data_IF_205463256966
#
_entry.id   IF_205463256966
#
_cell.length_a   1.000
_cell.length_b   1.000
_cell.length_c   1.000
_cell.angle_alpha   90.00
_cell.angle_beta   90.00
_cell.angle_gamma   90.00
#
_symmetry.space_group_name_H-M   'P 1'
#
loop_
_entity.id
_entity.type
_entity.pdbx_description
1 polymer ?
#
# COMPACT_ATOMS: atom_id res chain seq x y z
N UNK A 1 -12.31 16.95 1.09
CA UNK A 1 -11.73 15.49 0.66
C UNK A 1 -10.78 15.26 1.41
N UNK A 2 -11.44 14.07 2.00
CA UNK A 2 -9.49 13.63 2.74
C UNK A 2 -9.71 12.05 2.35
N UNK A 3 -8.31 12.06 1.92
CA UNK A 3 -7.69 10.67 1.26
C UNK A 3 -7.14 10.13 2.26
N UNK A 4 -7.46 9.04 2.90
CA UNK A 4 -6.87 7.41 3.28
C UNK A 4 -5.36 7.20 2.56
N UNK A 5 -4.32 7.23 3.37
CA UNK A 5 -3.12 6.28 3.13
C UNK A 5 -2.74 5.45 3.88
N UNK A 6 -2.73 4.09 3.37
CA UNK A 6 -2.44 2.84 4.02
C UNK A 6 -0.96 2.85 3.60
N UNK A 7 0.16 2.35 4.66
CA UNK A 7 1.48 2.53 4.19
C UNK A 7 2.18 4.14 3.97
N UNK A 8 1.72 5.34 4.57
CA UNK A 8 1.62 6.25 4.69
C UNK A 8 3.40 6.65 5.20
N UNK A 9 3.79 5.70 5.90
CA UNK A 9 5.21 6.14 6.58
C UNK A 9 6.00 5.55 5.89
N UNK A 10 5.79 4.45 4.72
CA UNK A 10 6.75 4.16 3.59
C UNK A 10 7.12 4.73 2.88
N UNK A 11 8.15 4.05 2.06
CA UNK A 11 9.05 5.27 0.98
C UNK A 11 7.93 5.59 -0.32
N UNK A 12 7.46 4.98 -0.30
CA UNK A 12 5.97 5.38 -1.44
C UNK A 12 5.22 6.58 -0.70
N UNK A 13 4.65 6.01 0.20
CA UNK A 13 3.66 6.08 1.27
C UNK A 13 3.84 8.03 1.58
N UNK A 14 5.11 7.93 1.90
CA UNK A 14 5.52 9.18 2.59
C UNK A 14 5.85 10.35 1.44
N UNK A 15 6.15 10.26 -0.01
CA UNK A 15 6.04 10.73 -1.16
C UNK A 15 4.68 11.31 -1.39
N UNK A 16 3.70 10.45 -1.23
CA UNK A 16 2.38 10.61 -1.90
C UNK A 16 1.64 11.29 -0.55
N UNK A 17 1.92 11.32 0.78
CA UNK A 17 1.20 12.26 1.67
C UNK A 17 1.72 13.60 1.49
N UNK A 18 3.15 13.65 1.13
CA UNK A 18 4.33 14.95 1.21
C UNK A 18 3.10 15.71 -0.30
N UNK A 19 2.87 15.24 -0.83
CA UNK A 19 2.35 15.95 -2.58
C UNK A 19 1.06 15.80 -2.16
N UNK A 20 0.42 15.22 -1.36
CA UNK A 20 -0.96 15.75 -1.24
C UNK A 20 -1.49 16.91 -0.19
N UNK A 21 -0.46 16.67 0.59
CA UNK A 21 -0.54 17.55 1.65
C UNK A 21 -0.05 19.06 1.25
N UNK A 22 0.99 18.66 0.54
CA UNK A 22 1.61 20.18 -0.55
C UNK A 22 0.41 20.75 -1.30
N UNK A 23 -0.11 19.73 -1.66
CA UNK A 23 -1.18 20.74 -2.44
C UNK A 23 -2.69 20.97 -1.93
N UNK A 24 -2.44 20.69 -0.43
CA UNK A 24 -3.55 21.57 0.76
C UNK A 24 -4.81 20.57 0.68
N UNK A 25 -4.82 19.04 0.54
CA UNK A 25 -5.64 18.28 0.95
C UNK A 25 -5.57 17.55 2.27
N UNK A 26 -6.37 17.21 3.11
CA UNK A 26 -6.28 16.58 4.51
C UNK A 26 -6.35 15.27 3.54
N UNK A 27 -5.19 14.43 4.68
CA UNK A 27 -4.55 13.48 4.47
C UNK A 27 -4.42 12.62 6.21
N UNK A 28 -5.27 11.38 5.58
CA UNK A 28 -4.65 10.65 7.23
C UNK A 28 -4.10 9.53 6.99
N UNK A 29 -3.05 9.34 7.50
CA UNK A 29 -1.85 7.96 7.38
C UNK A 29 -2.22 6.99 8.27
N UNK A 30 -2.34 6.00 7.82
CA UNK A 30 -2.80 4.78 8.16
C UNK A 30 -1.82 3.56 8.50
N UNK A 31 -1.25 3.42 9.82
CA UNK A 31 0.06 2.36 9.31
C UNK A 31 -0.26 1.91 11.34
N UNK A 32 0.33 1.24 11.75
CA UNK A 32 0.55 0.30 13.10
C UNK A 32 1.22 1.51 13.89
N UNK A 33 2.05 2.62 13.49
CA UNK A 33 3.35 3.41 14.07
C UNK A 33 2.81 4.27 13.75
N UNK A 34 2.19 5.95 14.49
CA UNK A 34 2.71 7.25 13.62
C UNK A 34 3.69 7.13 13.37
N UNK A 35 4.04 8.41 12.45
CA UNK A 35 4.97 9.32 12.10
C UNK A 35 6.03 9.73 13.08
N UNK A 36 7.25 10.14 13.50
CA UNK A 36 7.84 11.11 14.21
C UNK A 36 7.47 12.44 14.37
N UNK A 37 7.08 13.27 13.06
CA UNK A 37 6.48 14.09 12.65
C UNK A 37 5.30 14.06 11.57
N UNK A 38 4.36 15.28 11.59
CA UNK A 38 3.63 15.36 10.67
C UNK A 38 2.69 16.57 10.59
N UNK A 39 2.73 16.79 9.17
CA UNK A 39 2.53 18.26 8.13
C UNK A 39 1.46 18.58 8.86
N UNK A 40 0.78 19.56 8.48
CA UNK A 40 -0.40 20.40 8.43
C UNK A 40 -1.36 19.80 7.84
N UNK A 41 -2.53 19.66 8.09
CA UNK A 41 -3.49 19.25 7.54
C UNK A 41 -3.50 17.21 7.49
N UNK A 42 -2.25 16.36 8.06
CA UNK A 42 -1.85 15.39 7.82
C UNK A 42 -2.52 15.03 9.57
N UNK A 43 -3.30 13.81 9.65
CA UNK A 43 -3.85 13.27 10.85
C UNK A 43 -3.10 11.25 10.65
N UNK A 44 -2.86 10.57 11.69
CA UNK A 44 -2.98 9.71 11.80
C UNK A 44 -3.61 8.72 12.53
N UNK A 45 -3.66 7.20 11.27
CA UNK A 45 -4.91 6.59 12.73
C UNK A 45 -4.45 5.10 12.80
N UNK A 46 -4.15 4.35 13.87
CA UNK A 46 -3.68 2.92 13.93
C UNK A 46 -4.57 2.22 12.91
N UNK A 47 -4.16 1.18 12.71
CA UNK A 47 -4.03 -0.08 12.08
C UNK A 47 -3.35 -1.10 11.73
N UNK A 48 -4.09 -2.30 11.97
CA UNK A 48 -3.45 -3.65 11.87
C UNK A 48 -4.46 -4.38 10.66
N UNK A 49 -3.55 -4.21 9.57
CA UNK A 49 -3.88 -5.06 8.18
C UNK A 49 -4.00 -6.23 8.26
N UNK A 50 -3.16 -7.38 9.30
CA UNK A 50 -3.37 -8.77 9.33
C UNK A 50 -4.72 -9.21 10.16
N UNK A 51 -5.02 -8.39 11.31
CA UNK A 51 -6.08 -8.70 11.93
C UNK A 51 -7.46 -7.59 11.75
N UNK A 52 -7.14 -6.67 10.81
CA UNK A 52 -8.08 -5.67 11.08
C UNK A 52 -8.59 -4.68 12.12
N UNK A 53 -7.73 -4.79 13.29
CA UNK A 53 -7.92 -3.72 14.29
C UNK A 53 -7.52 -2.15 14.07
N UNK A 54 -8.66 -1.07 14.01
CA UNK A 54 -8.83 -0.27 13.80
C UNK A 54 -9.23 0.67 12.67
N UNK A 55 -9.77 -0.48 11.78
CA UNK A 55 -9.94 -0.16 10.05
C UNK A 55 -11.17 0.55 10.44
N UNK A 56 -11.82 0.43 10.64
CA UNK A 56 -13.80 0.76 11.33
C UNK A 56 -13.58 2.60 11.50
N UNK A 57 -12.82 2.49 12.31
CA UNK A 57 -12.99 3.72 12.85
C UNK A 57 -11.88 5.10 12.02
N UNK A 58 -10.96 4.23 11.40
CA UNK A 58 -9.60 4.84 10.14
C UNK A 58 -10.01 5.54 9.10
N UNK A 59 -11.08 4.34 8.58
CA UNK A 59 -11.71 4.90 7.83
C UNK A 59 -13.28 5.63 7.76
N UNK A 60 -13.51 6.07 8.67
CA UNK A 60 -14.27 7.24 8.89
C UNK A 60 -14.06 8.97 8.60
N UNK A 61 -14.79 8.80 7.10
CA UNK A 61 -14.53 10.02 6.71
C UNK A 61 -14.00 10.32 5.63
N UNK A 62 -13.78 9.11 5.30
CA UNK A 62 -12.69 8.86 3.87
C UNK A 62 -13.42 9.05 2.77
N UNK A 63 -13.26 9.39 1.95
CA UNK A 63 -13.79 9.98 0.58
C UNK A 63 -12.62 8.55 -0.35
N UNK A 64 -11.30 8.60 -0.10
CA UNK A 64 -10.89 7.75 -1.72
C UNK A 64 -9.35 7.04 -0.65
N UNK A 65 -9.40 6.57 -0.48
CA UNK A 65 -8.21 5.60 -0.13
C UNK A 65 -7.30 5.02 -0.78
N UNK A 66 -6.32 5.18 -0.47
CA UNK A 66 -4.71 4.68 -0.87
C UNK A 66 -3.74 3.80 -0.58
N UNK A 67 -3.82 2.50 -0.86
CA UNK A 67 -2.98 1.43 -0.74
C UNK A 67 -1.90 1.12 -1.02
N UNK A 68 -0.53 1.71 -0.55
CA UNK A 68 0.36 1.29 -0.93
C UNK A 68 1.04 0.37 0.06
N UNK A 69 0.47 -0.10 1.23
CA UNK A 69 0.89 -1.03 2.37
C UNK A 69 1.49 -2.51 1.90
N UNK A 70 2.88 -2.73 2.03
CA UNK A 70 3.21 -4.17 2.15
C UNK A 70 3.52 -4.53 2.98
N UNK A 71 3.76 -6.17 2.42
CA UNK A 71 4.70 -6.94 3.18
C UNK A 71 5.16 -8.46 2.54
N UNK A 72 6.51 -8.96 3.14
CA UNK A 72 7.01 -10.16 2.37
C UNK A 72 6.94 -11.31 3.46
N UNK A 73 6.24 -10.84 4.75
CA UNK A 73 5.97 -11.83 5.70
C UNK A 73 4.55 -11.93 6.11
N UNK A 74 4.33 -13.17 5.70
CA UNK A 74 2.74 -13.28 5.55
C UNK A 74 2.21 -13.14 4.56
N UNK A 75 2.74 -13.17 2.91
CA UNK A 75 2.21 -11.99 2.50
C UNK A 75 0.30 -12.47 2.14
N UNK A 76 -0.10 -13.38 2.24
CA UNK A 76 -1.24 -13.90 1.83
C UNK A 76 -2.85 -13.46 3.16
N UNK A 77 -1.92 -13.16 4.17
CA UNK A 77 -2.74 -12.51 5.43
C UNK A 77 -3.01 -11.24 5.33
N UNK A 78 -1.92 -10.45 4.82
CA UNK A 78 -1.63 -9.31 4.82
C UNK A 78 -2.38 -8.51 3.28
N UNK A 79 -1.63 -8.96 2.20
CA UNK A 79 -1.88 -8.38 0.92
C UNK A 79 -3.13 -9.16 0.19
N UNK A 80 -3.92 -10.14 0.53
CA UNK A 80 -4.94 -10.45 0.36
C UNK A 80 -6.06 -10.46 1.17
N UNK A 81 -6.01 -11.11 2.84
CA UNK A 81 -6.80 -10.73 3.28
C UNK A 81 -7.29 -9.30 4.28
N UNK A 82 -6.16 -9.00 4.30
CA UNK A 82 -6.28 -7.27 4.25
C UNK A 82 -6.97 -6.60 3.58
N UNK A 83 -6.61 -6.65 2.66
CA UNK A 83 -7.22 -5.92 1.53
C UNK A 83 -8.78 -6.51 1.18
N UNK A 84 -9.28 -7.48 1.26
CA UNK A 84 -10.63 -8.15 1.51
C UNK A 84 -10.77 -7.44 2.54
N UNK A 85 -10.41 -7.45 3.88
CA UNK A 85 -11.20 -6.64 5.30
C UNK A 85 -11.21 -4.96 4.93
N UNK A 86 -9.86 -4.39 4.22
CA UNK A 86 -10.27 -2.77 3.61
C UNK A 86 -11.48 -2.78 2.69
N UNK A 87 -11.55 -3.13 1.80
CA UNK A 87 -12.50 -3.48 0.92
C UNK A 87 -14.06 -3.17 1.51
N UNK A 88 -14.25 -3.83 2.22
CA UNK A 88 -15.51 -4.58 2.87
C UNK A 88 -15.74 -3.31 3.87
N UNK A 89 -15.00 -3.04 4.48
CA UNK A 89 -14.69 -1.47 5.61
C UNK A 89 -15.28 -0.25 4.98
N UNK A 90 -14.48 -0.04 3.44
CA UNK A 90 -14.83 1.09 2.46
C UNK A 90 -16.39 1.08 1.98
N UNK A 91 -16.79 -0.73 1.69
CA UNK A 91 -18.38 -0.13 1.21
C UNK A 91 -19.30 -0.23 2.79
N UNK A 92 -18.41 -0.33 3.75
CA UNK A 92 -19.33 -0.18 4.91
C UNK A 92 -19.17 1.07 5.58
N UNK A 93 -18.16 1.69 5.13
CA UNK A 93 -18.14 3.18 5.52
C UNK A 93 -17.93 4.06 4.19
N UNK A 94 -18.45 3.64 3.11
CA UNK A 94 -19.00 4.83 2.21
C UNK A 94 -17.49 5.59 1.22
N UNK A 95 -16.67 4.76 1.51
CA UNK A 95 -15.34 5.17 0.97
C UNK A 95 -15.95 5.17 -0.64
N UNK A 96 -15.62 6.51 -1.32
CA UNK A 96 -16.03 6.14 -2.64
C UNK A 96 -15.05 5.37 -3.71
N UNK A 97 -13.79 5.51 -3.34
CA UNK A 97 -12.86 5.12 -4.42
C UNK A 97 -11.55 4.16 -3.35
N UNK A 98 -10.86 3.12 -4.10
CA UNK A 98 -9.83 2.63 -3.48
C UNK A 98 -8.46 2.40 -4.12
N UNK A 99 -7.39 3.02 -4.00
CA UNK A 99 -6.87 3.08 -5.08
C UNK A 99 -5.36 2.03 -4.91
N UNK A 100 -5.11 1.04 -5.26
CA UNK A 100 -4.19 0.14 -5.17
C UNK A 100 -3.16 -0.56 -5.89
N UNK A 101 -1.66 -0.59 -5.15
CA UNK A 101 -0.45 -0.67 -6.12
C UNK A 101 -0.35 -2.33 -6.70
N UNK A 102 0.12 -2.87 -7.70
CA UNK A 102 0.50 -4.24 -7.80
C UNK A 102 1.69 -4.15 -8.78
N UNK A 103 2.07 -5.20 -9.48
CA UNK A 103 3.33 -5.14 -9.69
C UNK A 103 2.79 -5.88 -11.30
N UNK A 104 3.77 -4.88 -12.65
CA UNK A 104 3.83 -5.32 -13.90
C UNK A 104 4.33 -6.98 -14.08
N UNK A 105 2.91 -7.55 -14.61
CA UNK A 105 3.61 -9.18 -14.81
C UNK A 105 3.56 -10.02 -13.57
N UNK A 106 3.50 -9.69 -12.50
CA UNK A 106 3.07 -10.76 -10.97
C UNK A 106 2.84 -11.58 -11.48
N UNK A 107 1.47 -12.00 -12.51
CA UNK A 107 0.79 -13.35 -12.74
C UNK A 107 1.67 -14.24 -13.52
N UNK A 108 2.99 -14.11 -13.97
CA UNK A 108 4.26 -14.48 -14.54
C UNK A 108 4.91 -15.19 -13.99
N UNK A 109 5.04 -14.62 -12.48
CA UNK A 109 5.87 -15.11 -11.54
C UNK A 109 6.04 -16.31 -10.36
N UNK A 110 5.96 -17.61 -10.24
CA UNK A 110 5.19 -18.36 -9.42
C UNK A 110 6.09 -18.41 -8.35
N UNK A 111 6.41 -17.19 -7.65
CA UNK A 111 7.03 -17.23 -6.49
C UNK A 111 5.87 -16.83 -5.58
N UNK A 112 5.66 -17.15 -4.27
CA UNK A 112 4.88 -16.87 -3.42
C UNK A 112 4.61 -15.55 -2.91
N UNK A 113 5.20 -14.32 -2.77
CA UNK A 113 4.77 -13.15 -2.59
C UNK A 113 3.85 -12.43 -4.11
N UNK A 114 4.72 -12.93 -5.31
CA UNK A 114 3.75 -12.58 -6.67
C UNK A 114 2.41 -13.54 -6.94
N UNK A 115 2.45 -14.26 -6.26
CA UNK A 115 0.98 -15.27 -6.21
C UNK A 115 -0.19 -14.47 -4.99
N UNK A 116 0.54 -13.97 -4.26
CA UNK A 116 -0.39 -13.31 -2.94
C UNK A 116 -0.23 -11.55 -3.86
N UNK A 117 0.23 -11.07 -4.47
CA UNK A 117 -0.14 -9.81 -5.72
C UNK A 117 -1.07 -10.30 -6.53
N UNK A 118 -0.98 -11.36 -7.25
CA UNK A 118 -2.21 -11.41 -8.47
C UNK A 118 -3.53 -12.07 -7.93
N UNK A 119 -3.28 -12.76 -6.13
CA UNK A 119 -4.53 -12.64 -5.65
C UNK A 119 -5.05 -11.68 -4.78
N UNK A 120 -4.60 -10.30 -4.19
CA UNK A 120 -4.92 -9.46 -3.88
C UNK A 120 -5.40 -8.31 -5.43
N UNK A 121 -5.17 -8.48 -6.61
CA UNK A 121 -5.89 -7.77 -7.80
C UNK A 121 -6.83 -8.28 -8.26
N UNK A 122 -7.35 -10.18 -7.67
CA UNK A 122 -8.44 -10.32 -8.23
C UNK A 122 -9.47 -9.83 -7.21
N UNK A 123 -9.26 -9.84 -5.68
CA UNK A 123 -9.64 -9.46 -4.93
C UNK A 123 -10.60 -7.93 -4.93
N UNK A 124 -9.22 -6.67 -5.31
CA UNK A 124 -9.60 -5.72 -5.88
C UNK A 124 -10.54 -5.72 -6.94
N UNK A 125 -10.31 -6.55 -7.48
CA UNK A 125 -11.63 -6.39 -9.13
C UNK A 125 -12.77 -6.68 -8.94
N UNK A 126 -12.72 -8.15 -8.10
CA UNK A 126 -14.53 -8.07 -7.30
C UNK A 126 -14.86 -7.13 -6.35
N UNK A 127 -14.36 -6.21 -6.07
CA UNK A 127 -15.26 -5.27 -4.94
C UNK A 127 -16.12 -4.60 -5.43
N UNK A 128 -17.29 -3.87 -5.18
CA UNK A 128 -18.65 -2.93 -5.18
C UNK A 128 -17.52 -1.59 -5.46
N UNK A 129 -16.83 -1.33 -4.49
CA UNK A 129 -16.07 0.03 -4.30
C UNK A 129 -15.31 0.16 -5.88
N UNK A 130 -15.59 1.39 -5.90
CA UNK A 130 -14.65 1.92 -7.00
C UNK A 130 -13.72 1.88 -6.72
N UNK A 131 -12.17 1.06 -7.63
CA UNK A 131 -11.38 1.03 -7.44
C UNK A 131 -10.33 1.59 -8.74
N UNK A 132 -8.99 2.07 -8.73
CA UNK A 132 -7.95 1.93 -9.32
C UNK A 132 -7.07 1.64 -8.89
N UNK A 133 -6.56 0.62 -10.51
CA UNK A 133 -5.23 0.32 -10.05
C UNK A 133 -3.77 0.13 -10.45
N UNK A 134 -3.06 0.46 -9.96
CA UNK A 134 -1.39 1.14 -10.71
C UNK A 134 -0.95 -0.65 -10.68
N UNK A 135 -0.16 -0.89 -11.58
CA UNK A 135 1.00 -1.82 -12.22
C UNK A 135 1.97 -1.01 -12.30
N UNK A 136 2.46 -0.85 -11.21
CA UNK A 136 4.44 -0.40 -11.40
C UNK A 136 5.53 -1.81 -11.49
N UNK A 137 6.08 -1.03 -12.38
CA UNK A 137 7.83 -1.73 -12.60
C UNK A 137 8.29 -1.44 -11.06
N UNK A 138 9.68 -2.16 -11.14
CA UNK A 138 10.85 -1.89 -9.68
C UNK A 138 10.75 -0.54 -9.45
N UNK A 139 10.78 -0.53 -8.22
CA UNK A 139 11.11 0.99 -8.05
C UNK A 139 12.57 1.60 -8.03
N UNK A 140 12.91 2.89 -8.38
CA UNK A 140 14.36 3.27 -8.31
C UNK A 140 15.14 3.25 -7.34
N UNK A 141 14.25 3.37 -6.11
CA UNK A 141 14.50 3.27 -4.78
C UNK A 141 14.95 2.09 -3.97
N UNK A 142 14.29 1.48 -4.17
CA UNK A 142 14.60 -0.26 -3.88
C UNK A 142 15.43 -1.23 -5.25
N UNK A 143 15.79 -0.82 -6.34
CA UNK A 143 16.80 -1.00 -7.21
C UNK A 143 18.08 -0.68 -6.45
N UNK A 144 18.00 0.69 -6.00
CA UNK A 144 18.62 1.40 -5.42
C UNK A 144 20.05 0.74 -4.21
N UNK A 145 18.55 0.24 -3.29
CA UNK A 145 18.94 -0.41 -2.01
C UNK A 145 19.31 -1.41 -2.09
N UNK A 146 18.90 -2.22 -2.82
CA UNK A 146 19.08 -3.45 -3.16
C UNK A 146 20.69 -3.52 -3.55
N UNK A 147 21.40 -2.64 -4.67
CA UNK A 147 22.90 -2.60 -5.01
C UNK A 147 23.55 -1.99 -3.84
N UNK A 148 22.92 -1.65 -3.10
CA UNK A 148 23.54 -0.47 -1.71
C UNK A 148 24.19 -1.38 -0.73
N UNK A 149 23.23 -2.77 -0.50
CA UNK A 149 22.85 -3.12 -0.12
C UNK A 149 24.24 -4.81 -0.29
N UNK A 150 24.40 -5.18 -1.86
CA UNK A 150 24.77 -5.91 -1.99
C UNK A 150 26.23 -5.62 -1.90
N UNK A 151 26.60 -4.05 -2.54
CA UNK A 151 27.77 -3.86 -2.24
C UNK A 151 28.63 -3.57 -1.21
N UNK A 152 27.92 -3.36 0.34
CA UNK A 152 27.99 -3.57 1.67
C UNK A 152 28.88 -5.33 2.02
N UNK A 153 28.06 -5.90 1.07
CA UNK A 153 28.36 -7.28 1.40
C UNK A 153 29.47 -7.76 0.04
N UNK A 154 29.80 -6.98 -0.80
CA UNK A 154 31.03 -7.40 -1.84
C UNK A 154 30.23 -8.77 -2.95
N UNK A 155 28.94 -8.42 -3.21
CA UNK A 155 28.06 -9.49 -3.87
C UNK A 155 27.46 -7.92 -4.90
N UNK A 156 27.98 -8.25 -6.42
CA UNK A 156 26.47 -7.65 -7.22
C UNK A 156 25.41 -8.73 -7.87
N UNK A 157 24.41 -7.90 -7.41
CA UNK A 157 22.93 -9.07 -7.14
C UNK A 157 22.94 -9.09 -9.17
N UNK A 158 23.09 -10.06 -9.81
CA UNK A 158 22.75 -10.18 -10.86
C UNK A 158 20.99 -10.45 -10.88
N UNK A 159 20.19 -9.87 -11.77
CA UNK A 159 18.86 -10.16 -11.88
C UNK A 159 18.69 -10.84 -13.70
N UNK A 160 18.53 -12.17 -13.43
CA UNK A 160 17.89 -13.04 -14.49
C UNK A 160 16.16 -12.27 -15.05
N UNK A 161 15.71 -11.63 -14.08
CA UNK A 161 14.56 -11.18 -14.87
C UNK A 161 14.18 -10.42 -15.76
N UNK A 162 14.10 -10.69 -17.19
CA UNK A 162 13.80 -9.43 -18.27
C UNK A 162 13.16 -8.27 -17.72
N UNK A 163 13.77 -7.19 -17.71
CA UNK A 163 12.76 -6.20 -17.84
C UNK A 163 11.58 -5.86 -18.75
#
# INVERSE_FOLDING_TARGET
>A
MTTGVIGGTGMIGSNIVGQLAGGGEEVRILTRTPPAEMAAGVTHARIDLATGEGLEAALEGIDTLIDVGNTRKSPEDTLVEGTRRILETCANRGVGHYVGISIVGCEKVDIGYYKAKTAQEAVIRSSPVGWSLLRATQFHELIEAVFRGGARRGVTPRSSIPL
#
